data_IF_523791778749
#
_entry.id   IF_523791778749
#
_cell.length_a   1.000
_cell.length_b   1.000
_cell.length_c   1.000
_cell.angle_alpha   90.00
_cell.angle_beta   90.00
_cell.angle_gamma   90.00
#
_symmetry.space_group_name_H-M   'P 1'
#
loop_
_entity.id
_entity.type
_entity.pdbx_description
1 polymer ?
#
# COMPACT_ATOMS: atom_id res chain seq x y z
N UNK A 1 3.18 -25.53 -7.23
CA UNK A 1 3.26 -24.46 -5.85
C UNK A 1 2.46 -23.49 -6.05
N UNK A 2 1.83 -23.07 -5.19
CA UNK A 2 0.62 -22.15 -5.25
C UNK A 2 1.09 -20.59 -4.89
N UNK A 3 1.73 -19.95 -6.02
CA UNK A 3 2.22 -18.63 -5.90
C UNK A 3 1.15 -18.08 -4.96
N UNK A 4 0.13 -17.80 -5.25
CA UNK A 4 -0.89 -16.99 -4.93
C UNK A 4 -0.41 -17.02 -2.96
N UNK A 5 -0.40 -17.80 -2.49
CA UNK A 5 0.12 -17.89 -1.24
C UNK A 5 0.74 -16.97 -0.86
N UNK A 6 1.89 -16.77 -1.24
CA UNK A 6 3.17 -15.85 -1.01
C UNK A 6 2.56 -14.68 -1.03
N UNK A 7 1.71 -14.08 -2.12
CA UNK A 7 1.62 -12.55 -2.19
C UNK A 7 0.40 -12.07 -1.15
N UNK A 8 -0.49 -12.99 -0.18
CA UNK A 8 -0.93 -12.70 1.21
C UNK A 8 -0.38 -12.45 1.95
N UNK A 9 1.08 -12.44 2.30
CA UNK A 9 2.23 -11.77 3.32
C UNK A 9 2.30 -10.56 2.94
N UNK A 10 3.38 -10.14 1.65
CA UNK A 10 3.14 -8.90 1.66
C UNK A 10 1.78 -7.88 1.86
N UNK A 11 0.73 -8.23 0.72
CA UNK A 11 -0.42 -7.48 1.20
C UNK A 11 -1.20 -7.22 3.03
N UNK A 12 -1.09 -8.56 3.38
CA UNK A 12 -1.33 -8.68 4.60
C UNK A 12 -0.38 -7.85 5.62
N UNK A 13 0.57 -7.83 5.49
CA UNK A 13 1.49 -7.22 5.87
C UNK A 13 1.27 -5.08 5.75
N UNK A 14 1.05 -5.20 4.58
CA UNK A 14 0.77 -3.61 4.02
C UNK A 14 -0.34 -3.04 4.81
N UNK A 15 -1.24 -3.75 4.88
CA UNK A 15 -2.68 -3.64 5.38
C UNK A 15 -2.91 -3.26 6.82
N UNK A 16 -1.84 -4.08 7.49
CA UNK A 16 -1.87 -4.24 8.96
C UNK A 16 -1.13 -3.60 9.44
N UNK A 17 0.26 -2.91 8.99
CA UNK A 17 0.90 -2.47 9.56
C UNK A 17 0.37 -0.79 9.58
N UNK A 18 -0.14 -0.20 8.19
CA UNK A 18 -0.71 0.91 8.17
C UNK A 18 -2.24 0.78 9.12
N UNK A 19 -2.89 -0.25 9.48
CA UNK A 19 -4.13 -0.29 10.28
C UNK A 19 -3.52 -0.19 11.69
N UNK A 20 -2.62 -0.72 11.99
CA UNK A 20 -2.07 -0.51 13.55
C UNK A 20 -1.52 0.34 14.01
N UNK A 21 -0.80 1.27 12.56
CA UNK A 21 -0.18 2.28 12.81
C UNK A 21 -1.61 3.57 12.96
N UNK A 22 -2.37 3.69 12.03
CA UNK A 22 -3.55 4.93 11.89
C UNK A 22 -4.13 4.72 13.07
N UNK A 23 -4.86 3.40 13.43
CA UNK A 23 -5.53 3.35 14.17
C UNK A 23 -5.57 2.94 15.56
N UNK A 24 -4.22 2.50 15.74
CA UNK A 24 -3.98 1.96 17.14
C UNK A 24 -2.91 2.93 18.00
N UNK A 25 -1.83 3.06 17.34
CA UNK A 25 -0.52 3.56 17.47
C UNK A 25 -0.53 4.92 17.72
N UNK A 26 -1.05 5.74 16.98
CA UNK A 26 -1.20 6.95 16.73
C UNK A 26 -1.80 8.02 17.99
N UNK A 27 -3.48 7.88 17.57
CA UNK A 27 -3.93 7.75 19.03
C UNK A 27 -3.55 7.33 20.18
N UNK A 28 -3.04 6.14 20.25
CA UNK A 28 -2.36 5.91 21.78
C UNK A 28 -1.14 7.36 22.14
N UNK A 29 -0.38 7.37 20.54
CA UNK A 29 1.00 8.59 21.24
C UNK A 29 0.10 9.54 21.66
N UNK A 30 -0.86 10.28 21.38
CA UNK A 30 -2.05 11.16 21.90
C UNK A 30 -2.26 11.35 22.95
N UNK A 31 -2.80 10.31 23.43
CA UNK A 31 -3.20 10.08 24.54
C UNK A 31 -2.45 9.96 25.93
N UNK A 32 -1.33 9.64 25.61
CA UNK A 32 -0.10 8.84 26.61
C UNK A 32 0.95 9.85 27.09
N UNK A 33 1.42 10.87 25.88
CA UNK A 33 2.72 11.58 26.00
C UNK A 33 2.43 13.04 26.60
N UNK A 34 3.22 13.31 27.21
CA UNK A 34 2.77 14.59 27.87
C UNK A 34 2.64 15.82 27.17
N UNK A 35 3.02 15.63 25.65
CA UNK A 35 2.89 17.25 25.31
C UNK A 35 2.39 16.36 23.56
N UNK A 36 1.34 17.56 22.90
CA UNK A 36 1.57 17.02 21.36
C UNK A 36 2.14 17.07 20.77
N UNK A 37 2.85 17.71 20.73
CA UNK A 37 4.43 18.37 20.43
C UNK A 37 5.06 16.80 19.59
N UNK A 38 5.71 16.27 21.28
CA UNK A 38 6.05 15.06 21.13
C UNK A 38 5.08 14.19 20.41
N UNK A 39 3.94 13.78 20.86
CA UNK A 39 3.51 12.95 19.99
C UNK A 39 3.50 12.90 18.46
N UNK A 40 3.48 14.43 17.99
CA UNK A 40 3.65 14.61 16.80
C UNK A 40 4.79 14.07 16.02
N UNK A 41 5.76 14.64 16.72
CA UNK A 41 7.32 14.30 16.50
C UNK A 41 7.26 12.44 16.16
N UNK A 42 7.14 11.94 17.31
CA UNK A 42 7.00 10.47 17.51
C UNK A 42 6.13 10.04 16.47
N UNK A 43 5.21 10.12 15.75
CA UNK A 43 4.32 9.99 15.02
C UNK A 43 4.87 10.26 13.32
N UNK A 44 5.61 11.31 13.14
CA UNK A 44 6.51 11.60 11.87
C UNK A 44 7.30 10.45 11.89
N UNK A 45 7.63 10.38 12.78
CA UNK A 45 9.25 9.48 12.87
C UNK A 45 8.58 7.76 12.32
N UNK A 46 7.36 7.48 12.89
CA UNK A 46 6.68 5.91 12.53
C UNK A 46 5.83 6.09 10.95
N UNK A 47 5.58 6.94 10.77
CA UNK A 47 4.96 7.32 9.24
C UNK A 47 6.45 7.24 8.09
N UNK A 48 7.08 7.84 8.65
CA UNK A 48 8.26 7.41 8.08
C UNK A 48 9.13 6.28 7.61
N UNK A 49 9.03 5.48 8.84
CA UNK A 49 9.57 3.92 8.82
C UNK A 49 8.00 3.10 7.76
N UNK A 50 6.88 3.87 8.36
CA UNK A 50 5.75 2.97 7.84
C UNK A 50 5.50 3.40 6.40
N UNK A 51 6.33 4.69 5.16
CA UNK A 51 6.30 4.52 3.93
C UNK A 51 7.15 3.83 3.81
N UNK A 52 8.29 3.31 4.03
CA UNK A 52 9.76 2.36 3.16
C UNK A 52 8.68 1.14 3.57
N UNK A 53 8.06 0.54 4.59
CA UNK A 53 7.23 -0.44 4.86
C UNK A 53 6.31 -0.41 3.42
N UNK A 54 5.50 0.31 3.31
CA UNK A 54 4.57 0.32 1.75
C UNK A 54 5.17 0.15 0.49
N UNK A 55 6.21 0.89 0.61
CA UNK A 55 7.19 0.84 -0.59
C UNK A 55 7.78 -0.45 -0.92
N UNK A 56 8.32 -0.89 0.19
CA UNK A 56 8.86 -2.59 0.21
C UNK A 56 7.89 -3.43 -0.38
N UNK A 57 6.35 -3.38 0.16
CA UNK A 57 5.49 -4.34 0.31
C UNK A 57 4.85 -4.28 -1.30
N UNK A 58 4.46 -2.89 -1.62
CA UNK A 58 3.97 -2.64 -3.26
C UNK A 58 5.55 -3.25 -4.25
N UNK A 59 6.49 -2.98 -4.24
CA UNK A 59 7.34 -3.48 -4.99
C UNK A 59 7.29 -4.68 -5.04
N UNK A 60 7.20 -5.31 -3.98
CA UNK A 60 6.77 -7.01 -3.79
C UNK A 60 5.82 -7.68 -4.46
N UNK A 61 4.98 -6.90 -4.52
CA UNK A 61 3.68 -7.20 -5.40
C UNK A 61 3.85 -6.97 -6.48
N UNK A 62 4.27 -5.72 -7.17
CA UNK A 62 4.29 -5.12 -8.52
C UNK A 62 5.10 -6.45 -9.33
N UNK A 63 6.84 -6.87 -8.65
CA UNK A 63 7.42 -7.83 -9.17
C UNK A 63 6.21 -9.19 -9.11
N UNK A 64 5.96 -9.11 -8.44
CA UNK A 64 5.40 -10.95 -8.44
C UNK A 64 4.29 -10.80 -9.18
N UNK A 65 3.64 -9.50 -9.61
CA UNK A 65 2.53 -9.75 -10.84
C UNK A 65 2.97 -9.57 -12.08
N UNK A 66 3.93 -8.98 -12.01
CA UNK A 66 5.05 -9.37 -13.35
C UNK A 66 5.40 -10.38 -13.82
N UNK A 67 6.35 -11.25 -12.77
CA UNK A 67 6.34 -12.40 -13.05
C UNK A 67 5.39 -13.50 -13.55
N UNK A 68 4.38 -13.69 -12.69
CA UNK A 68 2.99 -14.16 -13.33
C UNK A 68 2.74 -13.86 -14.58
N UNK A 69 2.68 -13.12 -15.35
CA UNK A 69 2.39 -12.26 -16.00
C UNK A 69 3.38 -13.01 -17.49
N UNK A 70 4.89 -12.89 -17.34
CA UNK A 70 5.31 -13.79 -18.26
C UNK A 70 5.88 -15.00 -18.53
N UNK A 71 5.17 -15.94 -17.09
CA UNK A 71 5.04 -17.03 -16.77
C UNK A 71 3.53 -17.81 -18.17
N UNK A 72 2.24 -16.57 -18.08
CA UNK A 72 1.19 -17.02 -18.98
C UNK A 72 1.78 -16.98 -20.48
N UNK A 73 2.18 -15.50 -20.66
CA UNK A 73 2.63 -15.57 -21.85
C UNK A 73 3.19 -16.64 -22.72
N UNK A 74 4.56 -16.89 -21.65
CA UNK A 74 5.50 -18.44 -22.17
C UNK A 74 4.61 -19.84 -22.07
N UNK A 75 3.78 -19.97 -21.49
CA UNK A 75 2.35 -20.90 -21.88
C UNK A 75 1.78 -20.94 -22.74
N UNK A 76 1.57 -19.65 -23.34
CA UNK A 76 0.66 -19.69 -24.65
C UNK A 76 1.14 -19.86 -25.70
N UNK A 77 2.33 -19.31 -25.57
CA UNK A 77 2.95 -19.50 -27.33
C UNK A 77 3.20 -21.00 -27.17
N UNK A 78 3.31 -21.84 -26.22
CA UNK A 78 3.97 -23.23 -26.52
C UNK A 78 2.56 -24.18 -26.76
N UNK A 79 1.52 -23.94 -26.94
CA UNK A 79 0.10 -24.29 -26.70
C UNK A 79 -1.05 -23.72 -27.14
N UNK A 80 -0.65 -23.61 -28.94
CA UNK A 80 -1.78 -23.11 -29.98
C UNK A 80 -2.79 -23.18 -29.58
N UNK A 81 -3.40 -24.50 -29.13
CA UNK A 81 -4.51 -25.76 -29.02
C UNK A 81 -5.55 -25.10 -27.85
N UNK A 82 -4.99 -24.41 -27.11
CA UNK A 82 -5.88 -24.10 -25.91
C UNK A 82 -6.18 -22.46 -25.81
N UNK A 83 -6.37 -21.98 -26.55
CA UNK A 83 -6.91 -20.17 -26.60
C UNK A 83 -8.82 -20.12 -26.46
N UNK A 84 -9.01 -21.03 -26.66
CA UNK A 84 -10.72 -20.74 -26.13
C UNK A 84 -11.17 -20.61 -25.41
N UNK A 85 -10.52 -21.05 -24.10
CA UNK A 85 -11.28 -21.00 -22.49
C UNK A 85 -10.34 -20.67 -21.47
N UNK A 86 -9.30 -19.69 -21.73
CA UNK A 86 -8.84 -18.92 -20.49
C UNK A 86 -9.72 -17.73 -20.36
N UNK A 87 -10.33 -17.51 -19.01
CA UNK A 87 -10.96 -16.34 -18.68
C UNK A 87 -10.36 -15.05 -18.27
N UNK A 88 -11.01 -13.91 -19.47
CA UNK A 88 -10.37 -13.06 -19.71
C UNK A 88 -10.66 -12.05 -18.41
N UNK A 89 -11.67 -12.65 -17.67
CA UNK A 89 -11.61 -12.12 -16.51
C UNK A 89 -10.56 -12.05 -15.52
N UNK A 90 -9.67 -13.27 -15.19
CA UNK A 90 -8.34 -12.90 -14.59
C UNK A 90 -6.75 -12.06 -15.02
N UNK A 91 -7.09 -11.49 -16.33
CA UNK A 91 -6.00 -10.73 -16.56
C UNK A 91 -6.94 -9.33 -16.07
N UNK A 92 -8.04 -8.92 -16.06
CA UNK A 92 -8.82 -8.06 -15.66
C UNK A 92 -8.77 -7.30 -14.37
N UNK A 93 -8.51 -8.79 -13.13
CA UNK A 93 -8.11 -8.38 -11.86
C UNK A 93 -6.99 -7.99 -11.34
N UNK A 94 -5.93 -8.87 -12.61
CA UNK A 94 -4.44 -8.59 -12.08
C UNK A 94 -4.47 -7.00 -12.78
N UNK A 95 -5.07 -6.05 -13.65
CA UNK A 95 -4.27 -4.77 -13.82
C UNK A 95 -5.31 -3.99 -12.88
N UNK A 96 -6.10 -4.27 -12.41
CA UNK A 96 -6.79 -3.27 -11.46
C UNK A 96 -6.41 -3.48 -10.21
N UNK A 97 -5.44 -4.98 -9.58
CA UNK A 97 -4.43 -4.90 -8.55
C UNK A 97 -3.58 -4.10 -8.47
N UNK A 98 -3.05 -4.31 -9.77
CA UNK A 98 -1.05 -3.49 -10.21
C UNK A 98 -2.07 -1.75 -9.78
N UNK A 99 -3.25 -1.51 -10.30
CA UNK A 99 -3.90 0.11 -10.03
C UNK A 99 -3.49 0.60 -9.11
N UNK A 100 -3.99 -0.34 -7.74
CA UNK A 100 -4.02 0.18 -6.42
C UNK A 100 -2.98 0.40 -6.06
N UNK A 101 -2.20 -1.09 -6.49
CA UNK A 101 -1.17 -1.01 -5.39
C UNK A 101 0.05 0.30 -5.95
N UNK A 102 0.18 0.70 -7.19
CA UNK A 102 0.52 1.80 -7.58
C UNK A 102 0.11 3.11 -7.36
N UNK A 103 -0.97 2.81 -6.89
CA UNK A 103 -2.04 4.62 -6.28
C UNK A 103 -1.69 4.21 -4.97
N UNK A 104 -1.30 3.50 -4.26
CA UNK A 104 -1.27 3.29 -2.72
C UNK A 104 0.42 3.70 -2.35
N UNK A 105 1.29 3.03 -3.07
CA UNK A 105 2.90 3.35 -3.25
C UNK A 105 2.71 5.05 -3.57
N UNK A 106 2.24 5.60 -4.85
CA UNK A 106 2.52 6.79 -4.67
C UNK A 106 1.72 7.73 -4.07
N UNK A 107 0.48 7.26 -3.06
CA UNK A 107 -0.12 7.97 -2.04
C UNK A 107 1.13 8.17 -0.63
N UNK A 108 1.64 6.90 -0.11
CA UNK A 108 2.63 6.83 0.47
C UNK A 108 3.98 7.75 0.08
N UNK A 109 4.27 8.02 -0.91
CA UNK A 109 5.35 8.58 -1.36
C UNK A 109 5.07 10.45 -1.30
N UNK A 110 4.40 10.56 -1.62
CA UNK A 110 3.52 12.03 -1.82
C UNK A 110 3.29 12.50 -0.17
N UNK A 111 2.78 11.44 0.77
CA UNK A 111 2.82 11.96 2.31
C UNK A 111 4.00 12.34 2.38
N UNK A 112 5.42 11.20 2.21
CA UNK A 112 6.26 11.55 2.95
C UNK A 112 7.00 12.76 2.37
N UNK A 113 6.87 12.78 1.23
CA UNK A 113 7.93 13.87 0.46
C UNK A 113 7.26 15.26 0.20
N UNK A 114 5.54 15.23 -0.01
CA UNK A 114 4.93 16.49 -0.22
C UNK A 114 4.13 17.12 0.68
N UNK A 115 4.01 15.99 1.74
CA UNK A 115 2.97 16.56 3.19
C UNK A 115 3.53 16.81 4.34
N UNK A 116 4.54 15.51 4.92
CA UNK A 116 5.31 15.66 5.89
C UNK A 116 5.92 16.78 6.00
N UNK A 117 6.92 17.04 5.47
CA UNK A 117 7.82 18.24 5.40
C UNK A 117 6.81 19.80 6.05
N UNK A 118 6.13 19.93 5.18
CA UNK A 118 5.03 20.93 5.83
C UNK A 118 4.18 21.17 6.95
N UNK A 119 3.80 19.80 7.77
CA UNK A 119 3.31 19.38 8.71
C UNK A 119 4.60 19.48 9.88
N UNK A 120 5.70 19.01 9.82
CA UNK A 120 6.95 19.47 10.60
C UNK A 120 7.32 20.71 10.57
N UNK A 121 7.71 21.85 9.40
CA UNK A 121 7.74 23.50 9.29
C UNK A 121 6.40 24.00 9.85
N UNK A 122 5.28 23.37 10.21
CA UNK A 122 3.48 24.27 10.86
C UNK A 122 3.13 25.17 10.04
N UNK A 123 3.28 25.08 8.58
CA UNK A 123 2.77 25.46 7.35
C UNK A 123 1.27 25.63 7.43
N UNK A 124 0.71 25.82 7.74
CA UNK A 124 -1.35 25.89 7.89
C UNK A 124 -1.03 24.21 8.59
N UNK A 125 -0.49 23.80 9.67
CA UNK A 125 -1.23 22.94 10.53
C UNK A 125 -2.41 22.20 9.75
N UNK A 126 -3.53 23.00 10.22
CA UNK A 126 -4.72 22.23 9.54
C UNK A 126 -4.99 21.90 8.76
N UNK A 127 -4.65 22.40 7.75
CA UNK A 127 -4.89 21.77 5.85
C UNK A 127 -3.70 20.49 5.46
N UNK A 128 -2.56 20.87 6.10
CA UNK A 128 -1.37 19.48 5.95
C UNK A 128 -1.83 18.57 6.30
N UNK A 129 -2.71 18.48 7.99
CA UNK A 129 -3.19 17.25 8.77
C UNK A 129 -3.80 16.61 7.82
N UNK A 130 -4.80 17.41 7.55
CA UNK A 130 -6.13 16.78 6.65
C UNK A 130 -5.74 16.15 5.78
N UNK A 131 -4.87 16.83 5.55
CA UNK A 131 -4.67 16.56 3.69
C UNK A 131 -3.96 15.01 3.72
N UNK A 132 -2.93 15.21 4.62
CA UNK A 132 -2.33 13.69 5.15
C UNK A 132 -3.42 12.80 5.41
N UNK A 133 -4.27 12.73 6.15
CA UNK A 133 -5.10 11.91 6.99
C UNK A 133 -5.67 11.34 5.85
N UNK A 134 -5.90 12.04 5.15
CA UNK A 134 -7.33 11.81 4.10
C UNK A 134 -6.56 10.69 2.72
N UNK A 135 -5.27 11.44 2.46
CA UNK A 135 -4.06 10.38 1.67
C UNK A 135 -3.57 9.07 2.17
N UNK A 136 -3.47 9.56 4.02
CA UNK A 136 -3.54 8.11 4.03
C UNK A 136 -4.39 6.99 4.29
N UNK A 137 -5.56 7.46 4.59
CA UNK A 137 -7.13 7.17 4.71
C UNK A 137 -7.44 6.24 3.28
N UNK A 138 -6.51 7.10 2.53
CA UNK A 138 -7.15 6.77 0.77
C UNK A 138 -6.02 5.25 0.49
N UNK A 139 -4.67 5.52 0.95
CA UNK A 139 -3.73 4.47 1.00
C UNK A 139 -4.26 3.21 1.68
N UNK A 140 -4.58 3.17 2.89
CA UNK A 140 -5.28 2.17 3.59
C UNK A 140 -6.09 1.29 2.56
N UNK A 141 -7.24 2.43 2.09
CA UNK A 141 -8.76 1.71 1.16
C UNK A 141 -7.90 0.68 -0.17
N UNK A 142 -6.83 1.45 -0.82
CA UNK A 142 -6.18 0.62 -1.58
C UNK A 142 -5.30 -0.41 -1.01
N UNK A 143 -5.02 -0.73 0.12
CA UNK A 143 -4.46 -1.66 0.19
C UNK A 143 -5.09 -2.86 0.94
N UNK A 144 -6.40 -2.39 1.32
CA UNK A 144 -7.59 -3.07 1.78
C UNK A 144 -7.92 -4.06 0.15
N UNK A 145 -8.27 -3.41 -0.89
CA UNK A 145 -8.42 -3.51 -1.90
C UNK A 145 -7.57 -4.99 -2.29
N UNK A 146 -6.53 -4.64 -2.30
CA UNK A 146 -5.21 -5.60 -2.97
C UNK A 146 -5.41 -6.97 -2.13
N UNK A 147 -5.28 -6.42 -0.56
CA UNK A 147 -5.42 -7.37 0.25
C UNK A 147 -6.83 -8.43 -0.48
N UNK A 148 -8.09 -7.97 -0.73
CA UNK A 148 -8.80 -8.47 -1.03
C UNK A 148 -8.81 -9.39 -1.75
N UNK A 149 -8.00 -8.58 -3.69
CA UNK A 149 -7.80 -9.63 -4.56
C UNK A 149 -7.24 -10.68 -4.80
N UNK A 150 -6.24 -9.96 -3.60
CA UNK A 150 -4.95 -11.25 -3.75
C UNK A 150 -5.20 -12.75 -2.74
N UNK A 151 -6.54 -12.50 -1.82
CA UNK A 151 -7.14 -13.40 -1.16
C UNK A 151 -7.51 -14.52 -2.58
#
# INVERSE_FOLDING_TARGET
>A
MRLGAWLKFPAALWWGSLTTLGFIVVPLLFSHLPTKQLAGNMAARLFEAQTWVSVACALVLLLAFRFQKEKTVHTAHSSEKYIENQPVFGVFIAYDAIIYIALGMLLALLIQFGVAPRIVARENLMLWHSLGSLMYFAQWICASVVLYKVR
#
